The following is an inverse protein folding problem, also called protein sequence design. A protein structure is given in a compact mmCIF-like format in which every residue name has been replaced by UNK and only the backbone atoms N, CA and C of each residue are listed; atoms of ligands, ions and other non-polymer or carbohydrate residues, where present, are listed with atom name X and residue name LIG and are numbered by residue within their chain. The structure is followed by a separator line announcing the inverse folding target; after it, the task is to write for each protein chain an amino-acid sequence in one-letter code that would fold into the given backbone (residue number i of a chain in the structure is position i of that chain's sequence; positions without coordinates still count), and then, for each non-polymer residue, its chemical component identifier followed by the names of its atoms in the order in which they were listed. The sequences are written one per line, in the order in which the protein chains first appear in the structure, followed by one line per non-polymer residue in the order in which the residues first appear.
data_IF_003118770556
#
_entry.id   IF_003118770556
#
_cell.length_a   1.000
_cell.length_b   1.000
_cell.length_c   1.000
_cell.angle_alpha   90.00
_cell.angle_beta   90.00
_cell.angle_gamma   90.00
#
_symmetry.space_group_name_H-M   'P 1'
#
loop_
_entity.id
_entity.type
_entity.pdbx_description
1 polymer ?
#
# COMPACT_ATOMS: atom_id res chain seq x y z
N UNK A 1 -18.54 23.27 0.21
CA UNK A 1 -17.33 23.81 -0.63
C UNK A 1 -15.99 23.80 0.15
N UNK A 2 -15.37 23.07 0.83
CA UNK A 2 -14.02 23.22 1.65
C UNK A 2 -13.07 23.31 0.68
N UNK A 3 -11.75 23.88 1.66
CA UNK A 3 -10.32 23.91 1.09
C UNK A 3 -9.32 22.67 1.95
N UNK A 4 -9.04 21.53 1.30
CA UNK A 4 -8.74 20.78 1.95
C UNK A 4 -6.87 20.79 1.62
N UNK A 5 -6.33 20.51 2.63
CA UNK A 5 -4.74 19.93 2.35
C UNK A 5 -4.66 18.63 2.83
N UNK A 6 -4.35 18.02 1.87
CA UNK A 6 -3.89 16.43 2.01
C UNK A 6 -2.13 16.34 2.06
N UNK A 7 -1.97 15.80 2.79
CA UNK A 7 -0.07 15.47 3.34
C UNK A 7 0.12 13.70 2.98
N UNK A 8 1.43 13.08 2.33
CA UNK A 8 1.53 12.31 2.46
C UNK A 8 2.88 12.21 2.03
N UNK A 9 3.49 10.80 2.11
CA UNK A 9 4.82 10.42 2.10
C UNK A 9 5.16 9.73 0.29
N UNK A 10 5.80 10.19 -0.40
CA UNK A 10 6.15 9.95 -1.49
C UNK A 10 6.66 8.41 -1.80
N UNK A 11 6.02 7.65 -1.59
CA UNK A 11 6.03 6.24 -1.82
C UNK A 11 4.86 5.23 -2.23
N UNK A 12 4.72 4.74 -3.73
CA UNK A 12 3.68 4.25 -4.52
C UNK A 12 2.76 3.63 -3.63
N UNK A 13 2.96 3.08 -2.50
CA UNK A 13 2.02 1.63 -1.72
C UNK A 13 1.41 2.83 -0.84
N UNK A 14 1.82 3.78 -0.48
CA UNK A 14 0.87 5.08 0.69
C UNK A 14 0.43 5.98 -0.60
N UNK A 15 1.02 6.33 -1.77
CA UNK A 15 0.37 7.47 -2.17
C UNK A 15 -0.95 7.14 -3.08
N UNK A 16 -0.81 6.11 -3.63
CA UNK A 16 -1.56 5.74 -4.83
C UNK A 16 -3.44 5.40 -4.38
N UNK A 17 -3.17 4.22 -2.84
CA UNK A 17 -4.04 4.38 -2.14
C UNK A 17 -4.93 5.43 -1.69
N UNK A 18 -4.61 6.91 -1.67
CA UNK A 18 -4.81 8.03 -1.04
C UNK A 18 -5.76 8.66 -2.14
N UNK A 19 -5.46 8.06 -3.81
CA UNK A 19 -5.57 9.35 -4.95
C UNK A 19 -7.12 8.94 -4.93
N UNK A 20 -7.84 7.72 -4.98
CA UNK A 20 -9.33 7.65 -4.95
C UNK A 20 -10.33 8.71 -3.67
N UNK A 21 -9.44 8.74 -2.78
CA UNK A 21 -9.82 9.57 -1.74
C UNK A 21 -9.80 11.19 -1.95
N UNK A 22 -8.60 11.54 -2.74
CA UNK A 22 -8.66 12.85 -3.96
C UNK A 22 -9.73 13.01 -4.69
N UNK A 23 -10.47 12.44 -5.68
CA UNK A 23 -11.43 12.20 -6.40
C UNK A 23 -12.05 12.08 -5.40
N UNK A 24 -13.09 11.25 -4.51
CA UNK A 24 -14.35 11.83 -3.83
C UNK A 24 -14.28 13.17 -3.75
N UNK A 25 -13.26 13.62 -3.05
CA UNK A 25 -13.54 15.12 -2.25
C UNK A 25 -13.71 16.26 -3.10
N UNK A 26 -12.98 15.84 -4.19
CA UNK A 26 -13.11 16.85 -5.72
C UNK A 26 -14.57 16.73 -6.35
N UNK A 27 -15.13 15.61 -6.52
CA UNK A 27 -15.84 15.16 -6.60
C UNK A 27 -17.39 15.69 -6.13
N UNK A 28 -17.16 15.84 -4.35
CA UNK A 28 -18.32 16.44 -3.50
C UNK A 28 -18.00 17.92 -3.47
N UNK A 29 -17.32 18.06 -4.32
CA UNK A 29 -17.01 20.18 -4.86
C UNK A 29 -15.74 20.48 -4.02
N UNK A 30 -14.87 19.77 -3.17
CA UNK A 30 -13.92 20.24 -2.85
C UNK A 30 -12.90 20.64 -2.95
N UNK A 31 -12.24 21.72 -2.74
CA UNK A 31 -10.67 22.22 -3.29
C UNK A 31 -9.65 21.00 -2.64
N UNK A 32 -8.65 20.41 -3.19
CA UNK A 32 -7.98 19.73 -2.18
C UNK A 32 -6.64 20.12 -3.18
N UNK A 33 -5.73 20.14 -2.20
CA UNK A 33 -4.05 20.63 -2.41
C UNK A 33 -3.49 19.45 -1.22
N UNK A 34 -2.59 18.59 -2.88
CA UNK A 34 -2.14 17.92 -1.86
C UNK A 34 -0.66 18.03 -1.84
N UNK A 35 0.07 18.01 -0.40
CA UNK A 35 1.42 18.31 -0.41
C UNK A 35 1.80 16.63 -0.92
N UNK A 36 2.76 16.23 -2.10
CA UNK A 36 3.84 14.93 -2.10
C UNK A 36 4.59 15.14 -3.39
N UNK A 37 5.34 14.29 -3.19
CA UNK A 37 6.52 14.01 -4.43
C UNK A 37 6.07 14.56 -5.77
N UNK A 38 6.82 15.78 -6.45
CA UNK A 38 6.61 15.69 -8.18
C UNK A 38 6.12 14.34 -8.79
N UNK A 39 6.82 13.87 -8.61
CA UNK A 39 6.27 12.13 -9.92
C UNK A 39 5.25 11.79 -9.43
N UNK A 40 4.38 12.00 -8.74
CA UNK A 40 2.79 11.88 -8.51
C UNK A 40 1.94 12.91 -8.95
N UNK A 41 2.96 14.21 -9.55
CA UNK A 41 1.95 14.91 -10.09
C UNK A 41 0.53 14.85 -11.23
N UNK A 42 0.71 13.68 -12.26
CA UNK A 42 0.14 13.71 -12.98
C UNK A 42 -1.28 13.27 -12.38
N UNK A 43 -0.86 11.94 -11.51
CA UNK A 43 -2.23 11.05 -10.57
C UNK A 43 -2.72 11.65 -9.85
N UNK A 44 -1.79 12.88 -9.62
CA UNK A 44 -2.78 13.71 -8.33
C UNK A 44 -3.78 14.68 -9.28
N UNK A 45 -3.27 15.13 -10.25
CA UNK A 45 -3.93 15.93 -10.81
C UNK A 45 -4.99 15.60 -11.52
N UNK A 46 -4.89 13.85 -12.34
CA UNK A 46 -5.54 13.37 -12.92
C UNK A 46 -6.64 13.03 -11.95
N UNK A 47 -6.78 13.13 -10.74
CA UNK A 47 -7.83 12.82 -9.70
C UNK A 47 -8.68 14.02 -9.17
N UNK A 48 -8.31 15.05 -10.21
CA UNK A 48 -8.78 16.35 -9.58
C UNK A 48 -8.14 17.15 -8.77
N UNK A 49 -7.02 16.66 -8.35
CA UNK A 49 -6.37 17.71 -6.94
C UNK A 49 -4.92 18.70 -7.55
N UNK A 50 -5.11 19.48 -6.59
CA UNK A 50 -3.52 20.16 -7.36
C UNK A 50 -2.34 19.90 -6.31
N UNK A 51 -1.14 19.11 -6.96
CA UNK A 51 -0.16 19.22 -6.39
C UNK A 51 0.97 19.69 -5.76
N UNK A 52 1.06 19.86 -4.26
CA UNK A 52 2.35 20.93 -3.54
C UNK A 52 3.02 19.65 -3.57
N UNK A 53 4.34 20.75 -4.36
CA UNK A 53 5.51 19.43 -4.24
C UNK A 53 6.23 19.48 -2.94
N UNK A 54 7.00 18.72 -2.59
CA UNK A 54 7.60 17.83 -1.93
C UNK A 54 8.39 16.97 -1.91
N UNK A 55 9.46 16.71 -1.25
CA UNK A 55 10.73 16.20 -0.79
C UNK A 55 11.49 15.99 -2.33
N UNK A 56 11.70 14.41 -2.22
CA UNK A 56 13.27 14.47 -3.42
C UNK A 56 12.43 13.88 -5.26
N UNK A 57 12.55 14.31 -6.02
CA UNK A 57 11.68 14.54 -7.17
C UNK A 57 11.40 12.80 -7.32
N UNK A 58 11.80 11.90 -6.92
CA UNK A 58 11.77 10.34 -7.35
C UNK A 58 10.86 10.22 -5.83
N UNK A 59 10.15 8.47 -6.22
CA UNK A 59 9.86 8.31 -5.08
C UNK A 59 10.34 7.48 -4.95
N UNK A 60 9.87 7.16 -3.58
CA UNK A 60 10.72 6.11 -2.48
C UNK A 60 10.11 4.89 -3.03
N UNK A 61 11.33 3.87 -3.66
CA UNK A 61 10.83 2.47 -3.59
C UNK A 61 11.50 1.49 -3.08
N UNK A 62 12.44 1.73 -1.89
CA UNK A 62 13.14 0.80 -1.18
C UNK A 62 13.66 1.43 0.50
N UNK A 63 12.65 0.20 1.07
CA UNK A 63 13.24 0.73 2.39
C UNK A 63 14.40 1.59 3.03
N UNK A 64 15.58 1.06 2.46
CA UNK A 64 16.87 1.61 2.66
C UNK A 64 16.47 3.42 2.76
N UNK A 65 15.56 3.65 1.37
CA UNK A 65 15.86 5.21 1.32
C UNK A 65 15.09 5.73 2.37
N UNK A 66 13.63 5.26 3.13
CA UNK A 66 13.34 5.86 3.90
C UNK A 66 13.90 5.56 5.37
N UNK A 67 14.97 4.53 5.62
CA UNK A 67 15.80 5.15 6.91
C UNK A 67 17.09 5.99 6.35
N UNK A 68 17.24 6.47 5.28
CA UNK A 68 18.32 7.23 5.11
C UNK A 68 17.80 8.81 5.14
N UNK A 69 16.49 8.69 4.58
CA UNK A 69 16.03 10.17 4.19
C UNK A 69 15.32 10.29 4.95
N UNK A 70 14.54 9.48 5.53
CA UNK A 70 12.83 9.43 6.49
C UNK A 70 12.95 10.89 7.08
N UNK A 71 14.32 10.84 8.41
CA UNK A 71 14.21 12.05 9.01
C UNK A 71 13.48 13.20 8.52
N UNK A 72 14.54 13.97 7.32
CA UNK A 72 14.30 15.37 6.70
C UNK A 72 13.08 15.19 6.21
N UNK A 73 12.69 14.34 5.19
CA UNK A 73 11.43 13.70 4.78
C UNK A 73 10.35 14.37 5.49
N UNK A 74 10.33 13.44 6.96
CA UNK A 74 9.34 13.76 7.98
C UNK A 74 9.44 14.96 8.51
N UNK A 75 10.31 15.56 9.07
CA UNK A 75 10.40 16.96 9.33
C UNK A 75 10.34 18.03 8.21
N UNK A 76 10.44 18.12 6.81
CA UNK A 76 10.16 18.68 5.92
C UNK A 76 8.57 18.70 5.47
N UNK A 77 8.25 17.35 5.65
CA UNK A 77 6.56 17.30 5.62
C UNK A 77 6.05 18.22 6.99
N UNK A 78 6.13 17.72 7.57
CA UNK A 78 5.27 18.39 8.77
C UNK A 78 5.83 20.09 8.78
N UNK A 79 6.80 20.51 8.81
CA UNK A 79 6.96 22.04 8.29
C UNK A 79 6.00 22.40 7.74
N UNK A 80 5.46 21.86 5.98
CA UNK A 80 4.80 21.73 5.06
C UNK A 80 3.28 22.09 5.67
N UNK A 81 3.04 20.92 6.13
CA UNK A 81 1.50 21.07 6.69
C UNK A 81 1.42 22.18 7.71
N UNK A 82 2.00 22.13 8.63
CA UNK A 82 1.85 23.53 9.84
C UNK A 82 2.48 25.11 9.11
N UNK A 83 2.84 25.58 7.80
CA UNK A 83 3.22 26.51 7.33
C UNK A 83 1.77 26.83 6.67
N UNK A 84 1.59 25.55 5.80
CA UNK A 84 -0.13 26.03 5.13
C UNK A 84 -1.46 25.88 5.37
N UNK A 85 -1.34 24.71 6.61
CA UNK A 85 -2.96 24.26 6.96
C UNK A 85 -3.73 25.55 7.53
N UNK A 86 -3.00 26.52 7.98
CA UNK A 86 -4.05 28.40 8.16
C UNK A 86 -4.91 28.62 6.92
N UNK A 87 -4.43 28.40 5.79
CA UNK A 87 -4.62 28.46 4.66
C UNK A 87 -6.33 27.55 4.10
N UNK A 88 -6.42 26.29 4.94
CA UNK A 88 -7.10 25.08 4.54
C UNK A 88 -8.45 24.91 5.67
N UNK A 89 -9.77 24.31 5.02
CA UNK A 89 -10.45 24.36 6.26
C UNK A 89 -10.07 22.60 6.99
N UNK A 90 -9.63 22.33 6.82
CA UNK A 90 -8.91 20.96 7.10
C UNK A 90 -7.74 20.26 6.56
N UNK A 91 -7.22 19.73 7.31
CA UNK A 91 -5.97 18.40 6.75
C UNK A 91 -5.99 17.16 6.85
N UNK A 92 -5.84 16.71 6.04
CA UNK A 92 -5.69 14.94 5.97
C UNK A 92 -4.24 14.16 5.83
N UNK A 93 -4.06 13.72 6.79
CA UNK A 93 -3.02 12.62 6.37
C UNK A 93 -2.54 11.52 6.18
N UNK A 94 -2.27 11.58 4.54
CA UNK A 94 -2.47 9.96 4.26
C UNK A 94 -0.87 9.42 4.72
N UNK A 95 -1.40 7.51 5.14
CA UNK A 95 -0.31 6.96 5.10
C UNK A 95 0.30 6.98 6.73
N UNK A 96 2.11 6.36 6.72
CA UNK A 96 2.34 6.60 8.25
C UNK A 96 2.53 7.90 9.04
N UNK A 97 2.41 8.05 9.70
CA UNK A 97 2.54 9.22 10.61
C UNK A 97 2.45 8.90 11.71
N UNK A 98 3.16 9.20 12.62
CA UNK A 98 3.32 9.15 14.65
C UNK A 98 2.60 10.21 14.80
N UNK A 99 2.43 11.44 14.33
CA UNK A 99 2.85 12.82 14.69
C UNK A 99 1.35 13.26 14.53
N UNK A 100 0.24 12.71 14.39
CA UNK A 100 -1.40 12.97 14.43
C UNK A 100 -2.17 13.87 15.57
N UNK A 101 -1.40 13.58 16.88
CA UNK A 101 -1.46 14.02 17.82
C UNK A 101 -0.83 15.91 18.29
N UNK A 102 0.38 15.57 17.65
CA UNK A 102 1.36 16.71 17.74
C UNK A 102 0.69 17.29 16.85
N UNK A 103 0.40 17.59 15.51
CA UNK A 103 -0.19 17.82 14.74
C UNK A 103 -1.82 18.80 15.11
N UNK A 104 -2.50 17.89 16.05
CA UNK A 104 -4.14 18.42 16.54
C UNK A 104 -3.63 19.38 17.62
N UNK A 105 -2.25 19.49 18.61
CA UNK A 105 -2.01 20.37 19.52
C UNK A 105 -2.05 21.73 18.54
N UNK A 106 -0.68 21.78 17.60
CA UNK A 106 -0.32 23.15 16.67
C UNK A 106 -1.45 23.70 15.96
N UNK A 107 -2.10 22.98 15.18
CA UNK A 107 -3.06 23.02 14.49
C UNK A 107 -4.45 23.62 15.20
N UNK A 108 -4.85 24.74 14.67
CA UNK A 108 -6.34 25.34 14.79
C UNK A 108 -7.48 24.77 13.37
N UNK A 109 -7.54 23.70 13.15
CA UNK A 109 -8.09 23.21 12.15
C UNK A 109 -7.98 21.45 12.49
N UNK A 110 -9.02 20.90 11.94
CA UNK A 110 -9.29 19.75 12.32
C UNK A 110 -8.00 18.84 11.52
N UNK A 111 -7.99 17.23 12.09
CA UNK A 111 -6.77 16.78 11.87
C UNK A 111 -7.28 15.53 11.04
N UNK A 112 -7.21 14.96 9.83
CA UNK A 112 -7.59 14.04 9.80
C UNK A 112 -7.26 12.65 9.46
N UNK A 113 -7.12 11.42 9.69
CA UNK A 113 -5.72 10.81 9.40
C UNK A 113 -6.54 9.47 8.50
N UNK A 114 -5.66 9.08 7.09
CA UNK A 114 -5.99 8.22 6.08
C UNK A 114 -5.07 7.30 6.63
N UNK A 115 -5.74 6.07 7.12
CA UNK A 115 -4.39 4.70 7.14
C UNK A 115 -4.43 4.53 5.76
N UNK A 116 -2.87 4.22 5.43
CA UNK A 116 -2.81 2.96 4.02
C UNK A 116 -3.03 1.77 4.06
N UNK A 117 -3.56 1.35 5.18
CA UNK A 117 -3.96 -0.29 5.37
C UNK A 117 -5.21 -0.14 6.89
N UNK A 118 -5.40 -0.86 7.31
CA UNK A 118 -6.27 -1.65 8.63
C UNK A 118 -5.86 -1.02 9.55
N UNK A 119 -6.47 -0.30 10.36
CA UNK A 119 -5.83 0.18 11.87
C UNK A 119 -5.24 -1.02 12.69
N UNK A 120 -4.30 -0.18 13.34
CA UNK A 120 -3.90 -1.39 14.49
C UNK A 120 -3.91 -0.99 15.56
N UNK A 121 -3.77 -1.85 16.86
CA UNK A 121 -3.99 -2.07 18.17
C UNK A 121 -3.48 -3.43 18.63
N UNK A 122 -3.40 -3.37 20.07
CA UNK A 122 -2.54 -4.41 20.37
C UNK A 122 -2.71 -5.81 20.26
N UNK A 123 -4.45 -5.64 20.55
CA UNK A 123 -5.10 -7.07 19.77
C UNK A 123 -4.46 -7.30 18.34
N UNK A 124 -5.26 -6.60 17.49
CA UNK A 124 -4.87 -6.66 16.39
C UNK A 124 -3.37 -7.28 15.39
N UNK A 125 -2.54 -6.55 16.23
CA UNK A 125 -1.11 -7.16 16.03
C UNK A 125 -0.76 -8.30 16.73
N UNK A 126 -1.29 -8.80 17.42
CA UNK A 126 -0.90 -10.09 18.34
C UNK A 126 -1.52 -10.78 17.73
N UNK A 127 -3.09 -10.99 16.83
CA UNK A 127 -3.70 -11.74 16.38
C UNK A 127 -2.96 -12.21 15.01
N UNK A 128 -2.47 -11.27 14.51
CA UNK A 128 -1.41 -10.85 12.82
C UNK A 128 -0.09 -11.64 12.98
N UNK A 129 0.31 -11.16 14.20
CA UNK A 129 1.86 -11.74 14.33
C UNK A 129 1.37 -13.68 14.37
N UNK A 130 0.69 -14.19 15.22
CA UNK A 130 0.07 -15.44 15.32
C UNK A 130 -0.43 -16.33 14.10
N UNK A 131 -0.77 -15.34 13.30
CA UNK A 131 -1.35 -16.21 12.18
C UNK A 131 0.27 -15.92 10.96
N UNK A 132 0.48 -15.17 11.29
CA UNK A 132 1.14 -15.01 10.00
C UNK A 132 2.57 -15.61 9.93
N UNK A 133 1.89 -17.20 9.77
CA UNK A 133 3.50 -18.07 9.80
C UNK A 133 4.60 -18.23 8.92
N UNK A 134 4.50 -17.22 8.11
CA UNK A 134 5.95 -16.92 7.31
C UNK A 134 6.72 -15.57 7.69
N UNK A 135 6.22 -15.01 8.22
CA UNK A 135 7.02 -13.97 9.46
C UNK A 135 7.71 -14.34 9.41
N UNK A 136 9.43 -13.57 9.81
CA UNK A 136 10.35 -14.16 10.30
C UNK A 136 10.23 -14.10 11.97
N UNK A 137 10.62 -15.55 12.50
CA UNK A 137 10.55 -15.86 13.89
C UNK A 137 11.06 -14.78 15.29
N UNK A 138 12.27 -14.34 15.16
CA UNK A 138 12.13 -12.98 16.17
C UNK A 138 11.02 -11.60 16.07
N UNK A 139 10.68 -11.77 14.77
CA UNK A 139 9.62 -10.30 14.43
C UNK A 139 8.26 -10.85 15.17
N UNK A 140 7.88 -12.27 14.56
CA UNK A 140 6.81 -12.47 15.07
C UNK A 140 6.40 -12.70 16.48
N UNK A 141 7.95 -12.64 17.22
CA UNK A 141 7.67 -12.79 18.64
C UNK A 141 7.91 -11.58 19.76
N UNK A 142 8.36 -10.55 18.61
CA UNK A 142 8.56 -9.03 19.10
C UNK A 142 7.22 -8.21 18.89
N UNK A 143 6.35 -8.80 17.93
CA UNK A 143 5.46 -7.50 17.38
C UNK A 143 4.27 -7.68 18.56
N UNK A 144 4.25 -8.91 19.08
CA UNK A 144 3.14 -8.52 20.52
C UNK A 144 3.70 -8.00 21.81
N UNK A 145 4.72 -8.18 21.55
CA UNK A 145 5.63 -7.55 23.36
C UNK A 145 5.37 -5.65 23.20
N UNK A 146 4.48 -5.25 24.02
CA UNK A 146 4.72 -3.84 23.99
C UNK A 146 6.07 -3.29 24.20
N UNK A 147 6.74 -3.77 25.22
CA UNK A 147 8.17 -3.46 25.46
C UNK A 147 9.33 -3.44 24.62
N UNK A 148 9.01 -4.92 23.64
CA UNK A 148 9.76 -4.68 22.29
C UNK A 148 9.44 -3.41 21.61
N UNK A 149 8.26 -3.18 21.14
CA UNK A 149 7.57 -2.31 19.91
C UNK A 149 8.14 -1.02 21.16
N UNK A 150 8.13 -0.38 21.81
CA UNK A 150 8.29 0.69 22.64
C UNK A 150 9.64 1.15 22.38
N UNK A 151 11.08 0.11 22.95
CA UNK A 151 12.41 -0.55 22.21
C UNK A 151 12.50 0.18 21.13
N UNK A 152 11.86 -0.42 20.30
CA UNK A 152 12.44 -0.52 18.45
C UNK A 152 11.82 1.09 18.11
N UNK A 153 10.53 1.90 18.75
CA UNK A 153 10.48 3.07 18.72
C UNK A 153 11.42 4.24 18.88
N UNK A 154 11.83 3.77 19.99
CA UNK A 154 12.66 4.63 20.83
C UNK A 154 14.31 4.69 19.25
N UNK A 155 14.62 4.10 19.13
CA UNK A 155 15.70 3.72 18.03
C UNK A 155 15.12 4.01 17.15
N UNK A 156 14.51 3.44 16.24
CA UNK A 156 13.96 3.95 14.74
C UNK A 156 13.38 5.18 14.77
N UNK A 157 12.33 5.61 15.55
CA UNK A 157 11.76 7.13 16.00
C UNK A 157 12.22 8.33 15.47
N UNK A 158 13.68 7.96 16.29
CA UNK A 158 14.13 9.17 15.79
C UNK A 158 15.24 9.39 14.93
N UNK A 159 15.60 7.75 13.72
CA UNK A 159 15.85 7.85 12.80
C UNK A 159 14.95 7.90 11.48
N UNK A 160 13.80 7.71 11.99
CA UNK A 160 13.15 7.78 10.51
C UNK A 160 12.11 8.80 10.26
N UNK A 161 11.54 9.01 12.06
CA UNK A 161 10.39 10.14 11.61
C UNK A 161 10.68 11.32 12.29
N UNK A 162 12.32 11.31 13.44
CA UNK A 162 12.86 12.35 13.57
C UNK A 162 12.02 12.90 14.94
N UNK A 163 11.18 12.00 15.56
CA UNK A 163 10.40 11.95 16.36
C UNK A 163 10.46 10.78 17.15
N UNK A 164 10.18 10.81 18.61
CA UNK A 164 9.68 9.77 19.50
C UNK A 164 8.77 8.96 20.05
N UNK A 165 7.85 8.51 18.60
CA UNK A 165 6.56 7.56 18.78
C UNK A 165 6.52 7.23 20.34
N UNK A 166 6.06 6.53 20.71
CA UNK A 166 5.14 5.92 22.25
C UNK A 166 5.52 4.26 21.88
N UNK A 167 5.26 4.00 20.72
CA UNK A 167 5.00 2.97 20.26
C UNK A 167 5.27 2.92 18.64
N UNK A 168 5.85 1.85 17.59
CA UNK A 168 6.20 1.91 16.82
C UNK A 168 4.31 1.43 15.68
N UNK A 169 3.76 1.10 16.53
CA UNK A 169 2.68 0.73 15.63
C UNK A 169 1.67 2.55 16.01
N UNK A 170 2.01 3.58 16.77
CA UNK A 170 1.84 4.56 16.86
C UNK A 170 1.53 5.57 14.99
N UNK A 171 2.65 4.69 13.96
CA UNK A 171 2.15 5.18 12.69
C UNK A 171 0.76 4.82 11.63
N UNK A 172 0.39 3.51 12.42
CA UNK A 172 -0.59 3.10 12.17
C UNK A 172 -2.04 2.56 13.42
N UNK A 173 -1.73 3.28 14.32
CA UNK A 173 -2.67 3.80 15.37
C UNK A 173 -4.37 4.60 14.78
N UNK A 174 -5.52 4.54 14.87
CA UNK A 174 -6.46 5.51 14.72
C UNK A 174 -6.02 6.75 15.64
N UNK A 175 -5.25 7.83 15.66
CA UNK A 175 -4.80 8.49 16.62
C UNK A 175 -5.49 9.95 16.33
N UNK A 176 -6.32 10.32 15.30
CA UNK A 176 -6.93 11.71 15.00
C UNK A 176 -7.99 11.80 16.23
N UNK A 177 -8.40 12.61 16.66
CA UNK A 177 -9.33 12.87 17.72
C UNK A 177 -10.60 13.39 16.62
N UNK A 178 -10.48 13.74 15.51
CA UNK A 178 -11.02 14.19 14.29
C UNK A 178 -12.12 13.13 13.59
N UNK A 179 -10.93 12.36 12.96
CA UNK A 179 -11.60 10.99 12.30
C UNK A 179 -10.23 10.29 11.93
N UNK A 180 -10.25 9.22 11.53
CA UNK A 180 -9.76 7.88 11.52
C UNK A 180 -9.90 7.53 10.09
N UNK A 181 -9.80 6.94 8.71
CA UNK A 181 -10.18 6.32 7.36
C UNK A 181 -9.37 5.46 7.89
N UNK A 182 -9.99 4.21 7.66
CA UNK A 182 -9.18 2.91 6.73
C UNK A 182 -10.09 2.56 5.50
N UNK A 183 -8.68 2.18 4.48
CA UNK A 183 -9.60 2.00 3.39
C UNK A 183 -9.78 -0.15 3.33
N UNK A 184 -9.75 -0.44 4.37
CA UNK A 184 -10.27 -1.86 5.01
C UNK A 184 -11.93 -1.88 4.73
N UNK A 185 -12.48 -3.03 4.82
CA UNK A 185 -14.06 -2.85 5.24
C UNK A 185 -14.01 -3.46 6.74
N UNK A 186 -15.29 -2.99 7.15
CA UNK A 186 -15.36 -3.72 8.78
C UNK A 186 -15.10 -5.10 8.44
N UNK A 187 -15.28 -5.95 7.56
CA UNK A 187 -15.17 -7.58 7.38
C UNK A 187 -13.83 -7.69 7.52
N UNK A 188 -13.00 -7.27 6.66
CA UNK A 188 -11.40 -6.92 5.98
C UNK A 188 -10.81 -6.59 7.79
N UNK A 189 -11.22 -5.67 8.69
CA UNK A 189 -10.60 -5.13 9.99
C UNK A 189 -10.68 -6.65 10.74
N UNK A 190 -9.25 -6.72 11.25
CA UNK A 190 -9.73 -8.05 12.37
C UNK A 190 -9.87 -7.09 13.82
N UNK A 191 -10.83 -7.42 14.39
CA UNK A 191 -11.76 -7.11 15.88
C UNK A 191 -12.17 -5.81 15.70
N UNK A 192 -12.89 -5.19 14.57
CA UNK A 192 -13.19 -4.29 14.05
C UNK A 192 -14.21 -3.59 15.23
N UNK A 193 -15.26 -4.03 16.36
CA UNK A 193 -15.43 -3.84 17.29
C UNK A 193 -14.55 -2.64 18.19
N UNK A 194 -13.32 -3.27 18.31
CA UNK A 194 -12.12 -2.47 19.61
C UNK A 194 -12.25 -0.67 18.37
N UNK A 195 -12.93 -0.71 17.68
CA UNK A 195 -12.69 0.99 17.02
C UNK A 195 -14.10 2.03 17.06
N UNK A 196 -15.41 0.81 17.94
CA UNK A 196 -16.40 1.16 17.82
C UNK A 196 -16.48 3.11 18.69
N UNK A 197 -15.74 2.60 19.52
CA UNK A 197 -15.55 3.99 20.40
C UNK A 197 -14.32 5.78 20.12
N UNK A 198 -14.27 4.93 18.99
CA UNK A 198 -13.42 5.75 18.33
C UNK A 198 -13.45 6.64 16.84
N UNK A 199 -13.57 7.82 16.58
CA UNK A 199 -13.77 8.17 15.62
C UNK A 199 -13.19 7.37 14.09
N UNK A 200 -13.44 6.61 14.03
CA UNK A 200 -13.30 5.65 12.74
C UNK A 200 -14.15 5.13 12.20
N UNK A 201 -13.93 5.51 10.37
CA UNK A 201 -14.55 4.67 9.13
C UNK A 201 -13.72 4.08 8.55
N UNK A 202 -14.64 3.12 8.33
CA UNK A 202 -13.97 1.95 7.38
C UNK A 202 -14.47 2.11 5.94
N UNK A 203 -13.85 2.64 5.24
CA UNK A 203 -13.94 3.09 3.67
C UNK A 203 -14.24 2.13 2.74
N UNK A 204 -13.55 1.04 3.02
CA UNK A 204 -14.02 -0.07 2.22
C UNK A 204 -12.79 -0.26 0.68
N UNK A 205 -12.51 -0.84 -0.29
CA UNK A 205 -11.82 -0.95 -1.16
C UNK A 205 -12.15 0.05 -2.09
N UNK A 206 -11.01 1.15 -2.63
CA UNK A 206 -11.44 1.93 -4.16
C UNK A 206 -10.48 1.41 -4.90
N UNK A 207 -11.55 1.34 -6.50
CA UNK A 207 -10.92 0.73 -7.14
C UNK A 207 -9.66 1.61 -7.70
N UNK A 208 -8.55 1.44 -7.54
CA UNK A 208 -7.07 2.28 -8.28
C UNK A 208 -7.54 2.67 -9.26
N UNK A 209 -7.69 3.56 -9.56
CA UNK A 209 -7.45 4.00 -11.13
C UNK A 209 -6.58 3.21 -12.02
N UNK A 210 -7.08 2.57 -13.23
CA UNK A 210 -5.75 2.22 -14.32
C UNK A 210 -5.56 3.42 -15.02
N UNK A 211 -4.24 3.53 -15.19
CA UNK A 211 -3.41 4.50 -15.74
C UNK A 211 -3.56 3.19 -17.72
N UNK A 212 -4.26 4.01 -18.15
CA UNK A 212 -4.81 3.46 -19.64
C UNK A 212 -3.48 3.13 -20.52
N UNK A 213 -2.86 2.08 -20.72
CA UNK A 213 -1.71 1.43 -21.44
C UNK A 213 -2.52 0.85 -23.18
N UNK A 214 -3.00 1.81 -23.78
CA UNK A 214 -2.90 1.50 -25.14
C UNK A 214 -2.30 0.68 -25.87
N UNK A 215 -0.68 -0.08 -25.46
CA UNK A 215 -0.22 -0.51 -26.06
C UNK A 215 0.00 -1.97 -25.23
N UNK A 216 -0.68 -2.12 -24.13
CA UNK A 216 -0.84 -3.60 -23.40
C UNK A 216 -1.68 -4.37 -24.18
N UNK A 217 -1.47 -5.44 -24.63
CA UNK A 217 -2.45 -6.37 -25.30
C UNK A 217 -3.63 -7.03 -24.30
N UNK A 218 -4.38 -6.25 -24.34
CA UNK A 218 -5.55 -6.74 -23.27
C UNK A 218 -6.54 -7.43 -24.12
N UNK A 219 -7.09 -7.57 -25.71
CA UNK A 219 -7.55 -8.44 -26.35
C UNK A 219 -7.00 -9.68 -26.83
N UNK A 220 -5.75 -10.29 -26.21
CA UNK A 220 -5.02 -11.12 -25.97
C UNK A 220 -5.45 -12.25 -25.44
N UNK A 221 -5.59 -11.22 -23.85
CA UNK A 221 -6.02 -12.08 -22.99
C UNK A 221 -7.77 -12.39 -22.97
N UNK A 222 -8.63 -11.65 -23.73
CA UNK A 222 -9.77 -11.35 -23.51
C UNK A 222 -10.12 -12.96 -25.27
N UNK A 223 -9.25 -13.04 -25.63
CA UNK A 223 -9.09 -14.08 -26.96
C UNK A 223 -8.75 -15.24 -26.40
N UNK A 224 -8.37 -15.58 -25.26
CA UNK A 224 -7.33 -16.27 -24.76
C UNK A 224 -8.76 -17.74 -24.41
N UNK A 225 -8.64 -19.19 -24.70
CA UNK A 225 -10.11 -20.01 -24.65
C UNK A 225 -9.24 -21.01 -23.03
N UNK A 226 -7.92 -20.40 -22.46
CA UNK A 226 -7.05 -21.08 -21.67
C UNK A 226 -7.13 -20.34 -20.28
N UNK A 227 -6.82 -20.35 -18.74
CA UNK A 227 -6.69 -20.02 -17.33
C UNK A 227 -5.66 -18.55 -18.36
N UNK A 228 -6.21 -17.38 -17.47
CA UNK A 228 -5.50 -16.53 -17.87
C UNK A 228 -5.18 -16.13 -16.02
N UNK A 229 -3.69 -16.24 -16.17
CA UNK A 229 -3.04 -15.91 -14.67
C UNK A 229 -2.21 -14.73 -14.79
N UNK A 230 -2.17 -14.06 -13.95
CA UNK A 230 -1.33 -12.44 -13.48
C UNK A 230 -0.53 -12.96 -12.37
N UNK A 231 0.73 -12.41 -12.33
CA UNK A 231 1.93 -12.23 -11.61
C UNK A 231 2.41 -11.47 -11.48
N UNK A 232 2.73 -10.85 -9.91
CA UNK A 232 3.52 -9.19 -9.52
C UNK A 232 4.03 -9.39 -8.18
N UNK A 233 4.93 -8.91 -8.11
CA UNK A 233 5.65 -8.18 -6.74
C UNK A 233 5.13 -6.77 -6.10
N UNK A 234 4.28 -6.65 -6.79
CA UNK A 234 4.54 -4.83 -6.86
C UNK A 234 5.52 -3.69 -7.17
N UNK A 235 6.06 -2.94 -6.54
CA UNK A 235 6.85 -1.91 -6.65
C UNK A 235 7.83 -1.54 -5.87
N UNK A 236 8.10 -2.08 -4.79
CA UNK A 236 8.99 -1.91 -3.66
C UNK A 236 10.06 -2.98 -3.36
N UNK A 237 8.87 -4.21 -3.11
CA UNK A 237 10.24 -5.93 -2.57
C UNK A 237 9.93 -6.64 -4.16
N UNK A 238 10.41 -6.14 -5.15
CA UNK A 238 9.87 -6.70 -6.56
C UNK A 238 11.61 -7.42 -7.37
N UNK A 239 12.82 -6.84 -6.29
CA UNK A 239 13.67 -7.64 -7.14
C UNK A 239 14.21 -9.46 -6.96
N UNK A 240 13.13 -9.92 -6.82
CA UNK A 240 13.76 -11.61 -6.37
C UNK A 240 13.32 -12.09 -8.39
N UNK A 241 14.32 -12.14 -8.76
CA UNK A 241 13.94 -12.45 -10.23
C UNK A 241 13.66 -13.95 -10.46
N UNK A 242 14.26 -14.59 -9.48
CA UNK A 242 14.10 -16.15 -8.84
C UNK A 242 12.53 -16.51 -8.82
N UNK A 243 11.89 -15.19 -7.99
CA UNK A 243 10.45 -16.38 -8.04
C UNK A 243 9.51 -15.79 -9.58
N UNK A 244 10.23 -14.73 -10.27
CA UNK A 244 9.65 -14.63 -11.71
C UNK A 244 9.50 -15.91 -12.56
N UNK A 245 11.05 -16.35 -12.77
CA UNK A 245 11.21 -17.27 -13.52
C UNK A 245 10.63 -18.78 -12.50
N UNK A 246 10.50 -19.08 -11.74
CA UNK A 246 9.96 -20.17 -10.99
C UNK A 246 8.36 -19.92 -11.14
N UNK A 247 7.81 -18.89 -11.58
CA UNK A 247 6.35 -18.71 -11.90
C UNK A 247 6.70 -18.82 -13.20
N UNK A 248 7.07 -18.31 -14.55
CA UNK A 248 7.45 -18.51 -15.77
C UNK A 248 7.94 -19.88 -15.96
N UNK A 249 8.33 -20.86 -15.25
CA UNK A 249 8.76 -22.13 -15.57
C UNK A 249 7.75 -23.21 -15.53
N UNK A 250 7.08 -22.45 -14.12
CA UNK A 250 5.76 -23.64 -13.77
C UNK A 250 4.46 -23.28 -14.78
N UNK A 251 4.46 -22.12 -15.75
CA UNK A 251 3.64 -22.62 -16.63
C UNK A 251 4.03 -22.44 -18.05
N UNK A 252 4.95 -22.58 -18.47
CA UNK A 252 6.02 -22.99 -19.62
C UNK A 252 5.16 -24.40 -20.24
N UNK A 253 4.71 -23.76 -21.42
CA UNK A 253 4.27 -24.89 -22.03
C UNK A 253 2.79 -25.52 -22.06
N UNK A 254 2.23 -24.36 -20.29
CA UNK A 254 0.83 -24.99 -20.16
C UNK A 254 -0.48 -24.20 -21.13
N UNK A 255 -1.94 -24.82 -21.04
CA UNK A 255 -2.81 -23.97 -21.40
C UNK A 255 -2.99 -22.51 -21.03
N UNK A 256 -2.36 -21.98 -20.12
CA UNK A 256 -2.25 -20.60 -19.82
C UNK A 256 -1.96 -19.51 -20.17
N UNK A 257 -2.79 -18.58 -20.09
CA UNK A 257 -1.73 -17.30 -20.55
C UNK A 257 -1.59 -16.47 -19.41
N UNK A 258 0.25 -16.41 -18.98
CA UNK A 258 0.97 -15.86 -17.66
C UNK A 258 1.04 -14.33 -18.22
N UNK A 259 0.44 -13.64 -17.65
CA UNK A 259 1.02 -11.94 -17.52
C UNK A 259 1.66 -11.88 -16.35
N UNK A 260 3.58 -11.89 -16.84
CA UNK A 260 4.50 -11.30 -15.37
C UNK A 260 4.53 -9.50 -15.81
N UNK A 261 4.36 -8.84 -14.16
CA UNK A 261 4.56 -7.84 -13.88
C UNK A 261 5.79 -7.60 -12.52
N UNK A 262 7.29 -6.88 -13.61
CA UNK A 262 8.36 -7.13 -12.47
C UNK A 262 8.52 -5.65 -11.64
N UNK A 263 7.44 -4.69 -12.45
CA UNK A 263 7.64 -3.69 -11.35
C UNK A 263 8.82 -2.85 -12.01
N UNK A 264 9.31 -3.04 -12.85
CA UNK A 264 11.22 -2.88 -12.92
C UNK A 264 11.14 -2.74 -14.45
N UNK A 265 11.78 -1.94 -15.24
CA UNK A 265 12.03 -2.03 -16.89
C UNK A 265 13.57 -2.69 -16.79
N UNK A 266 14.67 -2.91 -16.02
CA UNK A 266 16.00 -3.28 -16.15
C UNK A 266 15.63 -5.05 -15.22
N UNK A 267 14.56 -5.45 -14.98
CA UNK A 267 13.96 -6.83 -15.03
C UNK A 267 14.06 -7.73 -16.03
N UNK A 268 13.70 -6.70 -17.28
CA UNK A 268 12.66 -7.71 -17.63
C UNK A 268 13.59 -8.61 -18.44
N UNK A 269 14.60 -8.18 -19.09
CA UNK A 269 16.29 -8.86 -19.77
C UNK A 269 16.87 -9.74 -19.07
N UNK A 270 16.41 -10.07 -17.87
CA UNK A 270 17.43 -10.72 -16.78
C UNK A 270 16.31 -11.67 -16.38
N UNK A 271 15.00 -11.90 -17.26
CA UNK A 271 14.18 -12.98 -17.09
C UNK A 271 14.40 -14.10 -17.85
N UNK A 272 15.20 -14.29 -18.67
CA UNK A 272 15.95 -15.02 -19.99
C UNK A 272 14.70 -15.43 -21.07
N UNK A 273 14.91 -16.33 -21.24
CA UNK A 273 13.65 -16.51 -22.56
C UNK A 273 12.32 -16.97 -21.91
N UNK A 274 11.38 -15.97 -22.44
CA UNK A 274 9.69 -15.88 -22.24
C UNK A 274 8.88 -16.56 -23.43
N UNK A 275 8.61 -17.86 -22.77
CA UNK A 275 7.90 -18.60 -24.08
C UNK A 275 6.77 -17.89 -24.45
N UNK A 276 6.18 -18.18 -25.11
CA UNK A 276 5.13 -17.34 -26.41
C UNK A 276 3.59 -17.54 -25.73
N UNK A 277 3.20 -18.25 -24.29
CA UNK A 277 2.38 -17.93 -23.79
C UNK A 277 2.51 -17.22 -22.47
N UNK A 278 3.63 -16.42 -22.60
CA UNK A 278 3.72 -15.21 -21.46
C UNK A 278 3.72 -13.95 -21.50
N UNK A 279 3.33 -12.90 -21.57
CA UNK A 279 3.60 -11.90 -21.39
C UNK A 279 3.89 -11.03 -20.39
N UNK A 280 5.68 -10.60 -20.19
CA UNK A 280 6.17 -9.77 -19.62
C UNK A 280 6.45 -8.40 -19.92
N UNK A 281 6.01 -7.86 -18.57
CA UNK A 281 5.66 -6.18 -19.03
C UNK A 281 6.97 -5.77 -17.30
N UNK A 282 6.78 -4.39 -17.67
CA UNK A 282 7.69 -3.91 -16.27
C UNK A 282 6.04 -3.23 -15.66
N UNK A 283 5.01 -2.89 -16.34
CA UNK A 283 4.27 -2.27 -15.95
C UNK A 283 3.15 -2.78 -16.96
N UNK A 284 1.59 -3.19 -16.19
CA UNK A 284 0.72 -3.42 -17.01
C UNK A 284 -0.39 -2.28 -16.40
N UNK A 285 -1.66 -1.69 -16.99
CA UNK A 285 -3.57 -1.71 -16.65
C UNK A 285 -3.49 -3.01 -15.63
N UNK A 286 -3.14 -3.06 -13.94
CA UNK A 286 -3.30 -3.85 -13.23
C UNK A 286 -4.98 -3.93 -13.10
N UNK A 287 -5.73 -3.05 -13.03
CA UNK A 287 -7.26 -3.08 -12.82
C UNK A 287 -7.78 -3.97 -14.13
N UNK A 288 -7.54 -3.58 -15.59
CA UNK A 288 -7.67 -4.41 -16.15
C UNK A 288 -7.32 -5.27 -16.70
N UNK A 289 -6.16 -6.06 -16.13
CA UNK A 289 -5.23 -7.43 -16.47
C UNK A 289 -6.30 -8.58 -15.28
N UNK A 290 -6.15 -7.82 -14.16
CA UNK A 290 -7.63 -8.84 -13.11
C UNK A 290 -8.65 -8.90 -13.27
N UNK A 291 -9.47 -8.25 -14.17
CA UNK A 291 -10.68 -8.20 -15.17
C UNK A 291 -10.90 -9.56 -15.78
N UNK A 292 -10.03 -9.93 -16.43
CA UNK A 292 -9.53 -10.95 -17.29
C UNK A 292 -9.20 -12.06 -16.82
N UNK A 293 -7.72 -12.18 -15.50
CA UNK A 293 -7.50 -12.94 -14.86
C UNK A 293 -8.29 -14.51 -13.80
N UNK A 294 -7.83 -15.57 -14.00
CA UNK A 294 -8.52 -16.33 -13.19
C UNK A 294 -7.98 -16.92 -11.69
N UNK A 295 -6.23 -16.29 -12.06
CA UNK A 295 -5.94 -16.72 -10.86
C UNK A 295 -4.64 -15.25 -10.70
N UNK A 296 -4.31 -14.72 -9.62
CA UNK A 296 -3.22 -14.13 -9.38
C UNK A 296 -2.35 -14.54 -8.04
N UNK A 297 -0.96 -14.50 -8.73
CA UNK A 297 0.07 -14.59 -8.05
C UNK A 297 0.61 -13.25 -7.44
N UNK A 298 0.61 -12.58 -5.71
CA UNK A 298 0.71 -11.58 -5.24
C UNK A 298 1.64 -11.25 -4.39
N UNK A 299 2.53 -10.55 -3.53
CA UNK A 299 3.29 -10.05 -2.90
C UNK A 299 2.22 -9.52 -1.32
N UNK A 300 1.09 -9.74 -1.99
CA UNK A 300 -0.02 -9.68 -1.02
C UNK A 300 0.22 -7.98 -0.11
N UNK A 301 0.80 -6.67 -1.14
CA UNK A 301 0.82 -5.14 -0.57
C UNK A 301 -0.45 -5.31 -0.60
N UNK A 302 -1.34 -3.97 0.37
CA UNK A 302 -2.75 -3.87 0.41
C UNK A 302 -3.35 -3.04 -0.79
N UNK A 303 -2.85 -2.54 -1.77
CA UNK A 303 -3.42 -2.37 -2.85
C UNK A 303 -3.77 -3.38 -4.51
N UNK A 304 -2.21 -4.22 -4.10
CA UNK A 304 -2.66 -5.36 -4.81
C UNK A 304 -3.60 -6.54 -4.38
N UNK A 305 -3.77 -6.55 -2.84
CA UNK A 305 -4.62 -7.25 -2.56
C UNK A 305 -5.97 -6.85 -2.52
N UNK A 306 -5.88 -5.44 -2.42
CA UNK A 306 -7.54 -4.74 -2.95
C UNK A 306 -7.81 -4.87 -4.15
N UNK A 307 -7.08 -4.80 -4.90
CA UNK A 307 -7.66 -4.91 -6.28
C UNK A 307 -7.80 -6.66 -6.80
N UNK A 308 -6.96 -7.32 -6.48
CA UNK A 308 -7.52 -8.82 -6.34
C UNK A 308 -9.53 -9.02 -5.77
N UNK A 309 -9.66 -8.29 -4.74
CA UNK A 309 -11.05 -8.80 -3.81
C UNK A 309 -12.00 -7.81 -5.06
N UNK A 310 -11.63 -6.29 -5.26
CA UNK A 310 -12.23 -5.78 -6.33
C UNK A 310 -12.95 -6.87 -7.88
N UNK A 311 -11.67 -7.31 -8.01
CA UNK A 311 -11.77 -8.18 -9.39
C UNK A 311 -12.57 -9.62 -9.00
N UNK A 312 -12.58 -9.63 -7.87
CA UNK A 312 -13.31 -11.08 -7.24
C UNK A 312 -12.22 -12.54 -7.72
N UNK A 313 -10.78 -12.28 -8.12
CA UNK A 313 -9.86 -13.30 -8.69
C UNK A 313 -9.59 -13.82 -6.90
N UNK A 314 -9.13 -15.03 -7.36
CA UNK A 314 -8.23 -15.59 -5.74
C UNK A 314 -6.85 -15.46 -6.39
N UNK A 315 -6.35 -15.55 -5.02
CA UNK A 315 -5.09 -15.08 -4.66
C UNK A 315 -4.13 -16.18 -4.42
N UNK A 316 -2.74 -16.31 -4.80
CA UNK A 316 -1.75 -17.34 -3.93
C UNK A 316 -0.77 -16.07 -3.82
N UNK A 317 -0.48 -15.89 -2.36
CA UNK A 317 -0.15 -14.41 -1.56
C UNK A 317 1.95 -15.14 -1.82
N UNK A 318 2.54 -14.57 -1.64
CA UNK A 318 4.08 -14.78 -1.41
C UNK A 318 4.53 -13.87 -0.79
N UNK A 319 4.56 -13.29 0.72
CA UNK A 319 4.79 -11.98 1.25
C UNK A 319 6.44 -11.89 1.03
N UNK A 320 6.99 -10.87 0.73
CA UNK A 320 7.90 -10.47 0.84
C UNK A 320 9.06 -9.32 1.81
N UNK A 321 7.88 -8.73 2.43
CA UNK A 321 8.29 -7.67 3.50
C UNK A 321 6.66 -6.61 3.78
N UNK A 322 7.12 -6.13 5.01
CA UNK A 322 6.52 -5.08 5.39
C UNK A 322 4.96 -6.10 6.16
N UNK A 323 3.95 -5.12 5.78
CA UNK A 323 2.19 -5.42 6.09
C UNK A 323 1.68 -6.14 4.77
N UNK A 324 2.61 -7.23 4.11
CA UNK A 324 2.25 -8.15 2.97
C UNK A 324 1.68 -9.45 3.73
N UNK A 325 3.14 -9.63 4.77
CA UNK A 325 2.81 -10.76 5.84
C UNK A 325 1.22 -10.89 6.37
N UNK A 326 1.04 -9.69 6.83
CA UNK A 326 -0.69 -9.89 7.80
C UNK A 326 -1.65 -9.76 6.49
N UNK A 327 -1.49 -9.13 5.42
CA UNK A 327 -2.05 -9.37 4.09
C UNK A 327 -2.76 -10.50 3.87
N UNK A 328 -1.52 -11.24 3.59
CA UNK A 328 -1.62 -12.27 3.23
C UNK A 328 -2.43 -13.33 3.86
N UNK A 329 -1.84 -13.47 5.27
CA UNK A 329 -2.21 -14.46 6.18
C UNK A 329 -4.04 -14.01 6.16
N UNK A 330 -4.57 -12.93 6.67
CA UNK A 330 -5.39 -12.37 6.28
C UNK A 330 -6.62 -12.44 5.55
N UNK A 331 -5.76 -12.73 4.61
CA UNK A 331 -6.74 -13.46 3.23
C UNK A 331 -6.72 -14.82 2.96
N UNK A 332 -5.85 -15.43 3.65
CA UNK A 332 -5.87 -16.64 3.80
C UNK A 332 -6.85 -17.51 4.86
N UNK A 333 -7.28 -16.46 6.19
CA UNK A 333 -8.13 -16.53 7.21
C UNK A 333 -9.60 -16.35 6.76
N UNK A 334 -9.82 -15.30 5.82
CA UNK A 334 -10.99 -15.51 5.15
C UNK A 334 -11.39 -16.03 3.86
N UNK A 335 -10.59 -17.11 3.83
CA UNK A 335 -10.60 -18.14 3.00
C UNK A 335 -10.48 -17.34 1.78
N UNK A 336 -10.00 -16.30 1.55
CA UNK A 336 -10.01 -15.54 -0.05
C UNK A 336 -9.08 -16.05 -1.00
N UNK A 337 -7.90 -16.68 -0.26
CA UNK A 337 -6.74 -16.90 -1.07
C UNK A 337 -5.79 -17.67 -0.24
N UNK A 338 -4.03 -18.42 -0.43
CA UNK A 338 -3.53 -18.92 -0.08
C UNK A 338 -2.25 -18.45 -0.41
N UNK A 339 -1.63 -18.82 1.40
CA UNK A 339 0.24 -18.41 1.18
C UNK A 339 0.85 -19.35 0.67
N UNK A 340 1.80 -18.43 -0.26
CA UNK A 340 3.01 -19.65 -0.44
C UNK A 340 4.10 -19.08 -0.03
N UNK A 341 5.04 -20.01 1.03
CA UNK A 341 6.16 -19.48 1.83
C UNK A 341 7.20 -19.15 0.75
N UNK A 342 7.95 -18.04 0.38
CA UNK A 342 8.60 -17.89 -0.37
C UNK A 342 10.13 -18.83 -0.60
N UNK A 343 10.31 -19.59 0.43
CA UNK A 343 11.17 -20.72 0.59
C UNK A 343 10.65 -22.31 -0.20
N UNK A 344 9.12 -21.83 -0.41
CA UNK A 344 8.85 -22.99 -1.05
C UNK A 344 8.24 -22.51 -2.55
N UNK A 345 9.18 -21.52 -3.25
CA UNK A 345 9.22 -21.19 -4.52
C UNK A 345 9.91 -21.55 -5.15
N UNK A 346 10.09 -22.59 -6.03
CA UNK A 346 11.01 -23.16 -6.74
C UNK A 346 10.94 -23.93 -7.85
#
# INVERSE_FOLDING_TARGET
MARILMAGVPAYGLATPSLPFVRALVDAGHEVHYIMGEVFRARVESAGGTLVPFGPPEAITHPRQLALQGRRLFHALQASIRKLAPRYDAVVVAGLNPEIPALERDLDRPVIFLSPVFFQNDRVISHLAQISTSLPSPVRTALPSPTARRRLARVIGPLVFGSRPHDILDMLRPLSSTLNISPATRYYQPFAEDFDDLPCYFAGPTATASMPDDSFPLDRLRAHDGPVVYATLGTVFNRNLDYFRAIIEAFTGSDALLVVTTGRPESLPQLGNVPDNVIARSFVPQADVLREADLCFTHGGFGSTTDTVLAGVPAVFTPMGADQFFNAHRMQELEAGRVLPRAEVT
#
